data_IF_893133701026
#
_entry.id   IF_893133701026
#
_cell.length_a   1.000
_cell.length_b   1.000
_cell.length_c   1.000
_cell.angle_alpha   90.00
_cell.angle_beta   90.00
_cell.angle_gamma   90.00
#
_symmetry.space_group_name_H-M   'P 1'
#
loop_
_entity.id
_entity.type
_entity.pdbx_description
1 polymer ?
#
# COMPACT_ATOMS: atom_id res chain seq x y z
N UNK A 1 3.13 10.79 -9.94
CA UNK A 1 2.06 10.28 -10.53
C UNK A 1 0.91 10.91 -9.88
N UNK A 2 0.05 11.42 -10.91
CA UNK A 2 -1.35 11.49 -10.15
C UNK A 2 -1.99 10.23 -9.23
N UNK A 3 -3.15 10.45 -8.67
CA UNK A 3 -3.77 9.75 -7.69
C UNK A 3 -4.64 8.51 -8.98
N UNK A 4 -4.98 9.17 -9.95
CA UNK A 4 -5.72 8.07 -11.11
C UNK A 4 -4.45 7.50 -11.62
N UNK A 5 -3.04 7.45 -11.92
CA UNK A 5 -1.86 6.73 -12.32
C UNK A 5 -2.03 5.65 -11.42
N UNK A 6 -2.09 6.11 -9.98
CA UNK A 6 -1.80 4.92 -9.05
C UNK A 6 -3.08 4.19 -9.10
N UNK A 7 -4.47 4.71 -9.02
CA UNK A 7 -5.51 3.87 -8.79
C UNK A 7 -5.33 2.55 -9.97
N UNK A 8 -5.00 3.48 -11.16
CA UNK A 8 -4.75 2.32 -12.41
C UNK A 8 -3.57 1.19 -12.65
N UNK A 9 -2.45 1.60 -11.97
CA UNK A 9 -1.45 0.76 -11.28
C UNK A 9 -2.04 -0.23 -10.37
N UNK A 10 -2.29 -0.02 -9.16
CA UNK A 10 -2.94 -0.55 -8.24
C UNK A 10 -3.68 -2.04 -8.68
N UNK A 11 -5.18 -1.57 -8.91
CA UNK A 11 -6.38 -1.93 -9.62
C UNK A 11 -5.78 -3.31 -10.46
N UNK A 12 -4.90 -2.80 -11.66
CA UNK A 12 -4.36 -3.20 -12.94
C UNK A 12 -3.77 -4.30 -12.39
N UNK A 13 -2.53 -4.21 -11.48
CA UNK A 13 -1.69 -5.12 -10.98
C UNK A 13 -2.69 -5.96 -9.95
N UNK A 14 -3.78 -5.63 -9.29
CA UNK A 14 -4.45 -6.72 -8.43
C UNK A 14 -5.70 -7.64 -9.50
N UNK A 15 -6.29 -6.79 -10.43
CA UNK A 15 -6.77 -7.69 -11.43
C UNK A 15 -5.93 -8.81 -12.57
N UNK A 16 -4.44 -8.70 -12.37
CA UNK A 16 -3.87 -9.67 -13.50
C UNK A 16 -3.65 -8.88 -14.78
N UNK A 17 -4.18 -7.53 -15.11
CA UNK A 17 -3.76 -6.53 -16.23
C UNK A 17 -2.78 -6.78 -16.53
N UNK A 18 -1.81 -6.08 -15.16
CA UNK A 18 -0.22 -5.76 -15.34
C UNK A 18 0.17 -6.50 -15.37
N UNK A 19 1.16 -6.56 -15.83
CA UNK A 19 2.39 -8.02 -15.50
C UNK A 19 3.29 -7.51 -14.29
N UNK A 20 3.73 -8.34 -13.48
CA UNK A 20 4.93 -8.34 -12.15
C UNK A 20 6.14 -7.92 -12.73
N UNK A 21 6.69 -7.75 -13.91
CA UNK A 21 7.61 -7.62 -14.59
C UNK A 21 7.67 -5.71 -14.66
N UNK A 22 6.16 -5.43 -14.68
CA UNK A 22 6.07 -3.87 -14.86
C UNK A 22 6.26 -3.25 -13.42
N UNK A 23 5.85 -3.86 -12.83
CA UNK A 23 5.39 -3.22 -11.14
C UNK A 23 6.71 -3.26 -10.35
N UNK A 24 8.00 -4.74 -10.66
CA UNK A 24 9.15 -4.86 -10.45
C UNK A 24 10.08 -3.20 -10.91
N UNK A 25 9.82 -3.28 -11.77
CA UNK A 25 10.88 -1.94 -12.60
C UNK A 25 9.94 -0.43 -12.06
N UNK A 26 8.28 -0.81 -11.96
CA UNK A 26 8.03 0.52 -10.99
C UNK A 26 8.66 0.87 -9.64
N UNK A 27 9.00 -0.39 -8.56
CA UNK A 27 9.64 -0.44 -7.59
C UNK A 27 10.77 -0.03 -7.29
N UNK A 28 11.52 -0.64 -8.77
CA UNK A 28 13.01 0.28 -8.64
C UNK A 28 12.80 1.25 -8.90
N UNK A 29 12.41 2.06 -9.96
CA UNK A 29 11.88 3.46 -10.06
C UNK A 29 11.79 4.04 -8.50
N UNK A 30 10.82 3.85 -8.08
CA UNK A 30 10.13 4.07 -6.89
C UNK A 30 11.58 4.36 -5.74
N UNK A 31 12.25 2.88 -5.45
CA UNK A 31 13.71 2.87 -4.64
C UNK A 31 14.83 4.30 -4.84
N UNK A 32 14.69 4.78 -6.47
CA UNK A 32 15.70 5.80 -6.23
C UNK A 32 15.39 6.78 -6.47
N UNK A 33 13.89 6.91 -6.92
CA UNK A 33 13.50 8.08 -6.88
C UNK A 33 12.56 9.27 -5.96
N UNK A 34 12.30 8.42 -4.79
CA UNK A 34 11.60 8.37 -4.24
C UNK A 34 9.84 8.30 -4.20
N UNK A 35 8.84 9.05 -3.53
CA UNK A 35 7.54 9.29 -3.75
C UNK A 35 7.30 10.38 -2.65
N UNK A 36 6.50 11.54 -3.20
CA UNK A 36 5.82 12.46 -2.14
C UNK A 36 5.25 12.19 -1.04
N UNK A 37 4.88 12.55 -0.06
CA UNK A 37 3.70 12.32 0.83
C UNK A 37 2.20 12.22 0.03
N UNK A 38 2.13 12.84 -0.81
CA UNK A 38 0.89 12.87 -1.14
C UNK A 38 0.64 11.46 -2.20
N UNK A 39 1.53 11.14 -2.76
CA UNK A 39 2.05 10.03 -3.83
C UNK A 39 1.83 8.72 -2.79
N UNK A 40 2.34 8.68 -1.55
CA UNK A 40 2.35 7.75 -0.48
C UNK A 40 1.35 7.04 -0.13
N UNK A 41 0.40 8.41 0.63
CA UNK A 41 -0.66 8.46 0.76
C UNK A 41 -2.05 7.37 -0.34
N UNK A 42 -1.62 8.30 -1.61
CA UNK A 42 -2.58 7.70 -2.53
C UNK A 42 -2.33 5.92 -2.75
N UNK A 43 -1.37 5.83 -2.60
CA UNK A 43 -0.69 4.30 -2.69
C UNK A 43 -1.12 3.46 -1.21
N UNK A 44 -1.14 3.94 -0.11
CA UNK A 44 -1.62 3.42 0.65
C UNK A 44 -3.54 3.31 0.67
N UNK A 45 -4.37 4.25 0.37
CA UNK A 45 -5.36 4.11 0.67
C UNK A 45 -5.82 3.23 -0.94
N UNK A 46 -5.44 3.43 -2.18
CA UNK A 46 -5.19 2.33 -2.65
C UNK A 46 -5.23 0.57 -2.47
N UNK A 47 -4.31 0.47 -2.03
CA UNK A 47 -4.03 -0.72 -1.07
C UNK A 47 -5.04 -1.17 -0.06
N UNK A 48 -5.41 -0.59 0.75
CA UNK A 48 -6.69 -0.76 1.80
C UNK A 48 -7.64 -1.04 0.97
N UNK A 49 -7.79 -0.15 -0.22
CA UNK A 49 -9.19 -0.27 -0.81
C UNK A 49 -9.06 -1.42 -1.85
N UNK A 50 -8.42 -2.03 -2.36
CA UNK A 50 -8.40 -3.72 -2.88
C UNK A 50 -8.68 -5.05 -2.15
N UNK A 51 -8.71 -4.52 -0.74
CA UNK A 51 -8.94 -5.71 -0.08
C UNK A 51 -9.92 -5.58 0.70
N UNK A 52 -10.50 -6.65 1.61
CA UNK A 52 -11.82 -6.32 2.63
C UNK A 52 -11.36 -5.33 3.52
N UNK A 53 -12.09 -4.81 3.85
CA UNK A 53 -12.46 -3.56 5.28
C UNK A 53 -13.53 -4.60 6.51
N UNK A 54 -12.34 -4.68 7.77
CA UNK A 54 -13.12 -4.64 8.60
C UNK A 54 -13.78 -3.96 9.75
N UNK A 55 -15.41 -4.43 10.11
CA UNK A 55 -15.61 -3.38 10.68
C UNK A 55 -15.61 -3.82 12.00
N UNK A 56 -15.10 -3.26 12.83
CA UNK A 56 -14.72 -3.45 14.60
C UNK A 56 -15.89 -2.61 15.26
N UNK A 57 -16.69 -1.99 14.66
CA UNK A 57 -17.66 -1.30 15.61
C UNK A 57 -18.86 -2.18 16.43
N UNK A 58 -19.12 -3.22 16.42
CA UNK A 58 -19.43 -4.22 17.22
C UNK A 58 -18.58 -4.42 19.07
N UNK A 59 -17.11 -4.14 18.72
CA UNK A 59 -16.39 -4.45 19.82
C UNK A 59 -16.27 -2.90 20.67
N UNK A 60 -17.17 -2.80 22.13
CA UNK A 60 -17.24 -1.55 22.61
C UNK A 60 -15.49 -1.30 23.09
N UNK A 61 -15.14 0.10 22.95
CA UNK A 61 -14.32 0.18 23.27
C UNK A 61 -13.17 1.20 22.29
N UNK A 62 -11.69 1.92 22.71
CA UNK A 62 -11.19 2.09 21.41
C UNK A 62 -10.20 1.24 21.19
N UNK A 63 -10.62 0.52 19.86
CA UNK A 63 -9.39 -0.51 18.89
C UNK A 63 -7.98 0.33 18.41
N UNK A 64 -6.99 -0.64 19.50
CA UNK A 64 -5.45 -0.25 19.69
C UNK A 64 -4.95 -1.17 18.31
N UNK A 65 -4.29 -1.14 17.90
CA UNK A 65 -3.06 -1.93 17.17
C UNK A 65 -1.69 -1.53 16.90
N UNK A 66 -1.16 -2.88 17.10
CA UNK A 66 0.48 -2.64 17.19
C UNK A 66 1.21 -3.23 15.90
N UNK A 67 1.94 -2.22 15.07
CA UNK A 67 2.61 -3.01 14.41
C UNK A 67 4.19 -2.29 14.24
N UNK A 68 4.89 -3.53 13.78
CA UNK A 68 6.63 -3.00 14.09
C UNK A 68 7.31 -3.43 13.08
N UNK A 69 8.39 -2.05 12.55
CA UNK A 69 9.04 -2.09 11.44
C UNK A 69 10.70 -3.42 10.96
N UNK A 70 10.12 -4.22 12.03
CA UNK A 70 11.40 -5.00 12.00
C UNK A 70 12.61 -4.41 13.01
N UNK A 71 12.98 -4.77 13.77
CA UNK A 71 14.19 -5.00 14.37
C UNK A 71 14.66 -5.99 15.08
N UNK A 72 16.23 -6.49 14.82
CA UNK A 72 17.68 -7.68 15.16
C UNK A 72 17.49 -7.56 16.93
N UNK A 73 16.59 -8.44 17.61
CA UNK A 73 17.63 -8.65 18.66
C UNK A 73 18.33 -9.56 18.93
N UNK A 74 19.82 -8.92 18.92
CA UNK A 74 20.93 -9.49 19.32
C UNK A 74 20.75 -10.14 20.73
N UNK A 75 21.25 -11.00 21.34
CA UNK A 75 21.42 -11.23 22.70
C UNK A 75 22.78 -11.48 22.67
#
# INVERSE_FOLDING_TARGET
>A
MTTEEIAYLIRGYVSGDIPDYQVSALAMAIYYKGMSIREIHDLTTEMVSSGDQYDLSSIEGVKVDKHSTGVLKIR
#
